data_IF_889953018238
#
_entry.id   IF_889953018238
#
_cell.length_a   1.000
_cell.length_b   1.000
_cell.length_c   1.000
_cell.angle_alpha   90.00
_cell.angle_beta   90.00
_cell.angle_gamma   90.00
#
_symmetry.space_group_name_H-M   'P 1'
#
loop_
_entity.id
_entity.type
_entity.pdbx_description
1 polymer ?
#
# COMPACT_ATOMS: atom_id res chain seq x y z
N UNK A 1 19.55 37.20 -2.38
CA UNK A 1 18.61 36.55 -2.96
C UNK A 1 17.72 36.56 -4.55
N UNK A 2 18.17 38.10 -4.74
CA UNK A 2 17.47 38.10 -6.54
C UNK A 2 18.80 37.33 -7.28
N UNK A 3 19.62 37.63 -7.34
CA UNK A 3 21.24 37.32 -7.89
C UNK A 3 21.23 35.69 -7.87
N UNK A 4 21.10 34.92 -6.74
CA UNK A 4 21.35 33.57 -6.64
C UNK A 4 20.10 33.01 -7.76
N UNK A 5 18.90 33.62 -7.11
CA UNK A 5 17.91 32.93 -8.08
C UNK A 5 17.66 33.31 -9.52
N UNK A 6 17.98 34.23 -9.81
CA UNK A 6 18.81 34.55 -11.53
C UNK A 6 19.23 33.68 -12.12
N UNK A 7 20.53 33.24 -11.16
CA UNK A 7 21.48 31.88 -11.67
C UNK A 7 20.77 31.12 -12.13
N UNK A 8 19.69 30.61 -10.54
CA UNK A 8 19.38 29.15 -10.79
C UNK A 8 18.34 29.19 -11.80
N UNK A 9 17.03 30.12 -12.18
CA UNK A 9 16.57 30.02 -13.14
C UNK A 9 17.24 30.07 -14.25
N UNK A 10 18.47 31.25 -14.80
CA UNK A 10 18.85 31.02 -16.02
C UNK A 10 19.67 28.94 -16.32
N UNK A 11 20.08 28.53 -15.18
CA UNK A 11 20.53 27.57 -15.24
C UNK A 11 19.48 26.22 -15.60
N UNK A 12 18.50 26.38 -14.69
CA UNK A 12 17.31 25.35 -15.21
C UNK A 12 16.46 25.74 -16.68
N UNK A 13 16.86 27.16 -17.35
CA UNK A 13 16.16 27.36 -18.77
C UNK A 13 17.24 26.99 -19.92
N UNK A 14 18.26 26.59 -19.35
CA UNK A 14 19.41 26.14 -20.71
C UNK A 14 18.82 24.95 -21.55
N UNK A 15 19.11 25.17 -22.65
CA UNK A 15 19.03 24.06 -23.33
C UNK A 15 18.63 22.04 -23.10
N UNK A 16 19.96 22.32 -22.83
CA UNK A 16 20.16 20.94 -21.87
C UNK A 16 19.64 21.05 -20.64
N UNK A 17 18.91 20.34 -19.85
CA UNK A 17 18.38 20.28 -18.92
C UNK A 17 19.14 18.96 -18.11
N UNK A 18 19.48 19.21 -16.66
CA UNK A 18 20.15 18.89 -16.14
C UNK A 18 19.28 18.34 -14.31
N UNK A 19 19.41 16.82 -14.34
CA UNK A 19 18.71 16.79 -13.09
C UNK A 19 19.14 17.50 -12.10
N UNK A 20 20.31 17.57 -11.83
CA UNK A 20 21.37 17.96 -10.66
C UNK A 20 20.65 19.15 -10.69
N UNK A 21 20.61 20.56 -11.52
CA UNK A 21 20.41 21.86 -11.80
C UNK A 21 18.77 22.19 -11.02
N UNK A 22 17.90 21.07 -11.35
CA UNK A 22 16.40 21.02 -10.79
C UNK A 22 16.22 21.33 -9.63
N UNK A 23 16.98 19.90 -8.80
CA UNK A 23 16.70 19.83 -7.49
C UNK A 23 17.64 20.25 -6.80
N UNK A 24 18.55 21.08 -7.27
CA UNK A 24 19.73 21.77 -6.32
C UNK A 24 18.92 23.07 -6.00
N UNK A 25 17.54 23.76 -7.18
CA UNK A 25 17.03 24.96 -6.67
C UNK A 25 16.29 24.39 -6.25
N UNK A 26 15.09 23.34 -6.34
CA UNK A 26 14.24 23.01 -5.82
C UNK A 26 14.86 22.84 -3.94
N UNK A 27 15.85 22.03 -3.50
CA UNK A 27 16.17 22.19 -2.14
C UNK A 27 16.92 23.71 -1.69
N UNK A 28 17.07 24.71 -2.28
CA UNK A 28 17.58 25.98 -2.33
C UNK A 28 16.07 27.09 -1.81
N UNK A 29 15.33 26.65 -2.37
CA UNK A 29 13.95 27.08 -2.71
C UNK A 29 12.67 26.36 -0.99
N UNK A 30 12.50 25.59 -0.83
CA UNK A 30 12.39 24.81 0.23
C UNK A 30 12.78 25.17 1.51
N UNK A 31 14.30 25.19 1.51
CA UNK A 31 15.15 25.31 2.92
C UNK A 31 14.61 27.02 2.77
N UNK A 32 14.65 27.87 2.02
CA UNK A 32 14.31 28.90 1.99
C UNK A 32 12.62 29.29 2.47
N UNK A 33 11.96 28.70 2.37
CA UNK A 33 10.74 28.50 3.06
C UNK A 33 10.48 28.22 4.19
N UNK A 34 11.32 26.89 4.79
CA UNK A 34 11.11 26.85 6.08
C UNK A 34 12.19 27.55 6.73
N UNK A 35 12.99 27.92 6.23
CA UNK A 35 13.27 29.05 7.08
C UNK A 35 12.13 30.32 7.59
N UNK A 36 11.59 31.24 5.80
CA UNK A 36 10.96 31.82 6.56
C UNK A 36 9.08 31.42 7.11
N UNK A 37 9.21 30.69 7.28
CA UNK A 37 7.93 30.08 7.91
C UNK A 37 8.33 30.37 9.29
N UNK A 38 9.44 29.73 9.91
CA UNK A 38 9.68 29.78 11.06
C UNK A 38 9.83 31.63 11.88
N UNK A 39 10.59 32.35 10.47
CA UNK A 39 10.65 33.83 11.00
C UNK A 39 9.11 34.45 11.16
N UNK A 40 7.68 33.92 10.00
CA UNK A 40 6.96 34.58 10.24
C UNK A 40 6.04 34.45 11.32
N UNK A 41 6.15 32.75 11.49
CA UNK A 41 5.59 32.73 12.79
C UNK A 41 5.71 32.90 14.67
N UNK A 42 7.55 33.36 14.31
CA UNK A 42 7.92 34.37 15.64
C UNK A 42 7.56 35.88 15.37
N UNK A 43 7.10 36.72 14.16
CA UNK A 43 7.00 37.74 14.19
C UNK A 43 5.30 38.16 14.30
N UNK A 44 4.53 37.06 14.21
CA UNK A 44 2.92 36.95 14.07
C UNK A 44 2.04 38.14 13.53
N UNK A 45 3.26 37.95 12.08
CA UNK A 45 2.62 39.64 10.79
C UNK A 45 0.83 38.65 10.33
N UNK A 46 -0.02 39.84 10.15
CA UNK A 46 -1.36 39.73 9.35
C UNK A 46 -1.04 38.98 7.88
N UNK A 47 -0.14 39.52 7.58
CA UNK A 47 0.61 39.24 6.50
C UNK A 47 1.36 38.14 5.78
N UNK A 48 1.51 37.56 6.53
CA UNK A 48 2.35 35.75 7.19
C UNK A 48 1.96 35.18 5.67
N UNK A 49 0.76 34.74 5.69
CA UNK A 49 -0.10 33.54 5.06
C UNK A 49 0.08 34.02 3.93
N UNK A 50 0.05 35.13 2.93
CA UNK A 50 0.03 35.52 1.61
C UNK A 50 1.12 35.26 0.82
N UNK A 51 2.01 35.78 1.79
CA UNK A 51 3.81 35.73 1.70
C UNK A 51 4.09 34.03 1.54
N UNK A 52 3.88 33.25 2.28
CA UNK A 52 3.99 32.14 2.16
C UNK A 52 3.32 31.29 0.88
N UNK A 53 2.06 31.71 0.19
CA UNK A 53 1.07 31.21 -0.42
C UNK A 53 2.19 31.55 -2.11
N UNK A 54 2.85 32.53 -1.56
CA UNK A 54 3.36 33.16 -2.60
C UNK A 54 5.02 32.14 -3.13
N UNK A 55 5.32 31.63 -2.04
CA UNK A 55 6.38 30.87 -2.05
C UNK A 55 6.24 29.22 -2.45
N UNK A 56 5.05 28.98 -1.98
CA UNK A 56 4.36 27.48 -2.05
C UNK A 56 3.91 27.54 -3.49
N UNK A 57 3.21 28.52 -4.11
CA UNK A 57 3.09 28.60 -5.71
C UNK A 57 4.29 28.18 -6.28
N UNK A 58 4.95 28.93 -6.12
CA UNK A 58 6.59 28.88 -6.87
C UNK A 58 7.41 27.36 -6.76
N UNK A 59 7.67 26.83 -5.66
CA UNK A 59 7.89 25.55 -5.38
C UNK A 59 7.01 24.50 -6.31
N UNK A 60 5.67 24.34 -5.83
CA UNK A 60 5.08 24.01 -6.93
C UNK A 60 5.26 23.93 -8.74
N UNK A 61 5.32 25.09 -8.79
CA UNK A 61 5.54 25.44 -10.12
C UNK A 61 7.33 24.96 -10.73
N UNK A 62 7.59 24.95 -9.90
CA UNK A 62 8.71 24.30 -9.89
C UNK A 62 9.29 22.65 -9.69
N UNK A 63 8.63 21.98 -8.70
CA UNK A 63 8.03 20.67 -9.09
C UNK A 63 7.18 20.24 -10.75
N UNK A 64 6.04 21.04 -10.93
CA UNK A 64 5.44 21.28 -12.10
C UNK A 64 5.98 20.90 -13.31
N UNK A 65 7.57 21.81 -13.04
CA UNK A 65 8.32 21.95 -14.61
C UNK A 65 9.60 21.16 -14.51
N UNK A 66 9.58 20.24 -13.15
CA UNK A 66 10.43 19.55 -13.31
C UNK A 66 10.51 17.44 -13.82
N UNK A 67 9.05 17.48 -12.61
CA UNK A 67 8.15 16.06 -12.93
C UNK A 67 8.29 15.98 -14.37
N UNK A 68 7.80 16.14 -15.17
CA UNK A 68 7.62 15.86 -16.36
C UNK A 68 8.98 15.53 -17.42
N UNK A 69 9.76 16.48 -17.46
CA UNK A 69 11.06 15.78 -17.51
C UNK A 69 11.90 14.77 -17.09
N UNK A 70 11.70 14.48 -15.80
CA UNK A 70 12.18 13.49 -14.83
C UNK A 70 11.38 12.00 -14.13
N UNK A 71 10.87 11.35 -15.38
CA UNK A 71 9.70 10.83 -14.83
C UNK A 71 9.62 9.64 -14.26
N UNK A 72 10.64 9.44 -14.26
CA UNK A 72 11.73 7.97 -13.86
C UNK A 72 12.04 8.19 -12.21
N UNK A 73 12.64 9.65 -12.14
CA UNK A 73 13.06 9.54 -11.17
C UNK A 73 11.66 9.83 -9.60
N UNK A 74 12.12 8.57 -8.85
CA UNK A 74 10.76 8.77 -7.96
C UNK A 74 10.84 9.68 -6.77
N UNK A 75 12.12 9.86 -6.36
CA UNK A 75 12.68 10.72 -5.35
C UNK A 75 12.24 12.29 -5.12
N UNK A 76 12.22 12.50 -6.70
CA UNK A 76 11.07 14.07 -6.97
C UNK A 76 9.89 13.74 -6.79
N UNK A 77 9.26 13.01 -7.45
CA UNK A 77 7.53 12.64 -6.82
C UNK A 77 8.01 12.66 -5.46
N UNK A 78 7.69 11.70 -4.19
CA UNK A 78 8.14 11.99 -2.97
C UNK A 78 8.85 12.82 -2.21
N UNK A 79 9.68 13.98 -2.83
CA UNK A 79 9.51 15.16 -2.10
C UNK A 79 8.64 16.36 -2.36
N UNK A 80 7.93 16.06 -3.62
CA UNK A 80 6.50 16.55 -3.90
C UNK A 80 5.41 16.35 -2.81
N UNK A 81 5.15 14.99 -2.80
CA UNK A 81 4.39 14.48 -2.10
C UNK A 81 4.06 15.03 -0.75
N UNK A 82 5.87 14.93 -0.13
CA UNK A 82 6.00 15.35 1.49
C UNK A 82 6.35 17.21 1.49
N UNK A 83 6.47 17.77 0.25
CA UNK A 83 5.74 18.98 0.65
C UNK A 83 4.31 19.47 0.32
N UNK A 84 3.35 18.15 -0.28
CA UNK A 84 2.26 18.96 -0.25
C UNK A 84 1.18 19.04 1.01
N UNK A 85 2.09 17.62 1.64
CA UNK A 85 1.14 17.25 2.99
C UNK A 85 2.11 18.43 4.14
N UNK A 86 3.26 18.75 3.94
CA UNK A 86 4.04 19.95 4.89
C UNK A 86 2.79 21.57 4.80
N UNK A 87 2.49 21.52 3.66
CA UNK A 87 1.65 22.91 3.18
C UNK A 87 0.07 22.42 3.26
N UNK A 88 -0.27 21.46 3.98
CA UNK A 88 -1.30 21.17 3.71
C UNK A 88 -2.44 21.36 2.68
N UNK A 89 -1.86 21.49 1.10
CA UNK A 89 -2.26 21.43 -0.11
C UNK A 89 -2.93 19.84 -0.81
N UNK A 90 -4.28 19.32 0.22
CA UNK A 90 -4.36 18.23 -0.25
C UNK A 90 -4.67 18.00 -1.61
N UNK A 91 -5.27 18.87 -2.52
CA UNK A 91 -6.10 18.47 -4.03
C UNK A 91 -4.77 18.42 -4.87
N UNK A 92 -3.63 19.41 -4.89
CA UNK A 92 -2.58 19.64 -5.28
C UNK A 92 -2.06 17.78 -4.97
N UNK A 93 -2.17 17.31 -3.80
CA UNK A 93 -1.27 15.94 -3.48
C UNK A 93 -2.04 14.62 -4.65
N UNK A 94 -3.32 14.82 -4.56
CA UNK A 94 -4.35 14.16 -5.00
C UNK A 94 -3.73 14.55 -6.56
N UNK A 95 -4.40 15.42 -7.10
CA UNK A 95 -3.35 15.55 -8.23
C UNK A 95 -2.17 14.88 -8.55
N UNK A 96 -1.26 14.83 -7.37
CA UNK A 96 -0.11 14.77 -8.27
C UNK A 96 0.19 12.97 -8.48
N UNK A 97 -0.31 12.59 -7.14
CA UNK A 97 -0.11 10.92 -6.78
C UNK A 97 -0.90 10.13 -7.91
N UNK A 98 -2.44 11.29 -8.50
CA UNK A 98 -2.71 10.48 -9.58
C UNK A 98 -2.47 10.58 -11.03
N UNK A 99 -1.43 11.79 -11.17
CA UNK A 99 -0.45 11.25 -11.83
C UNK A 99 0.60 10.71 -12.01
N UNK A 100 1.31 10.37 -11.23
CA UNK A 100 2.08 9.52 -10.83
C UNK A 100 1.89 7.88 -10.72
N UNK A 101 0.76 7.68 -10.76
CA UNK A 101 -0.27 6.21 -10.83
C UNK A 101 -0.12 5.82 -12.37
N UNK A 102 -0.63 7.30 -13.01
CA UNK A 102 -0.51 7.13 -14.44
C UNK A 102 0.36 6.71 -15.27
N UNK A 103 1.51 7.19 -14.56
CA UNK A 103 2.78 7.27 -15.45
C UNK A 103 3.61 5.44 -15.45
N UNK A 104 3.31 5.34 -14.03
CA UNK A 104 3.92 3.96 -13.46
C UNK A 104 2.97 3.18 -13.28
N UNK A 105 1.81 2.85 -14.48
CA UNK A 105 0.16 2.51 -14.11
C UNK A 105 0.93 0.49 -13.88
N UNK A 106 1.93 -0.20 -14.51
CA UNK A 106 2.14 -1.59 -15.23
C UNK A 106 3.27 -2.09 -13.81
N UNK A 107 3.42 -0.73 -12.75
CA UNK A 107 4.17 -1.26 -11.41
C UNK A 107 3.33 -1.26 -10.41
N UNK A 108 3.52 -2.48 -9.83
CA UNK A 108 2.70 -2.92 -8.62
C UNK A 108 2.79 -2.01 -6.98
N UNK A 109 4.66 -2.23 -6.98
CA UNK A 109 4.86 -1.66 -6.21
C UNK A 109 4.46 -0.04 -6.19
N UNK A 110 4.22 0.59 -7.22
CA UNK A 110 3.88 2.06 -7.56
C UNK A 110 2.53 2.16 -6.87
N UNK A 111 1.87 1.34 -6.78
CA UNK A 111 0.22 1.42 -5.84
C UNK A 111 0.60 1.63 -4.44
N UNK A 112 1.47 0.45 -4.15
CA UNK A 112 1.36 0.41 -2.40
C UNK A 112 2.05 1.52 -1.98
N UNK A 113 3.14 2.13 -2.82
CA UNK A 113 4.07 3.41 -2.35
C UNK A 113 2.97 4.59 -2.44
N UNK A 114 1.75 4.62 -3.65
CA UNK A 114 1.32 5.91 -3.61
C UNK A 114 0.04 5.71 -2.41
N UNK A 115 -0.71 4.48 -1.94
CA UNK A 115 -1.19 4.49 -0.67
C UNK A 115 -0.21 4.72 -0.01
N UNK A 116 0.84 4.37 0.68
CA UNK A 116 1.14 4.49 1.76
C UNK A 116 0.98 6.56 1.88
N UNK A 117 1.58 6.82 0.67
CA UNK A 117 1.24 8.41 0.77
C UNK A 117 -0.20 9.35 1.29
N UNK A 118 -0.94 8.33 0.87
CA UNK A 118 -2.42 8.50 1.04
C UNK A 118 -2.63 8.65 2.70
N UNK A 119 -2.56 7.22 3.10
CA UNK A 119 -2.63 7.03 4.82
C UNK A 119 -2.03 8.12 5.59
N UNK A 120 -1.16 8.55 5.20
CA UNK A 120 -0.90 9.53 5.97
C UNK A 120 -1.59 11.12 6.06
N UNK A 121 -2.41 11.10 5.05
CA UNK A 121 -3.51 12.57 5.70
C UNK A 121 -4.88 11.74 5.42
N UNK A 122 -5.56 10.16 4.91
CA UNK A 122 -6.97 9.98 4.91
C UNK A 122 -6.49 8.59 4.05
N UNK A 123 -6.74 7.64 5.08
CA UNK A 123 -7.12 6.09 4.96
C UNK A 123 -8.28 5.66 3.92
N UNK A 124 -9.27 6.38 3.57
CA UNK A 124 -10.23 5.86 2.90
C UNK A 124 -9.58 6.65 1.41
N UNK A 125 -8.89 7.32 1.25
CA UNK A 125 -8.08 7.39 -0.13
C UNK A 125 -7.27 6.44 -0.64
N UNK A 126 -6.31 5.95 0.59
CA UNK A 126 -5.87 4.72 0.49
C UNK A 126 -6.15 3.59 0.04
N UNK A 127 -7.77 3.38 1.19
CA UNK A 127 -8.22 2.07 0.41
C UNK A 127 -8.72 1.93 -0.95
N UNK A 128 -9.44 2.86 -1.21
CA UNK A 128 -9.84 3.02 -3.07
C UNK A 128 -8.89 3.05 -3.59
N UNK A 129 -7.59 3.69 -3.52
CA UNK A 129 -6.40 3.66 -4.41
C UNK A 129 -5.91 2.29 -4.59
N UNK A 130 -6.18 1.75 -3.25
CA UNK A 130 -5.80 -0.12 -3.30
C UNK A 130 -6.47 -0.91 -3.97
N UNK A 131 -7.69 -0.71 -3.80
CA UNK A 131 -8.61 -1.61 -4.51
C UNK A 131 -8.65 -1.52 -5.53
N UNK A 132 -8.45 -0.35 -6.60
CA UNK A 132 -8.15 0.44 -8.24
C UNK A 132 -6.98 -0.82 -8.04
N UNK A 133 -6.17 -0.87 -7.62
CA UNK A 133 -4.47 -1.34 -7.68
C UNK A 133 -4.94 -2.98 -7.70
N UNK A 134 -6.11 -3.44 -7.13
CA UNK A 134 -6.24 -4.84 -7.25
C UNK A 134 -6.94 -5.48 -8.36
N UNK A 135 -7.88 -4.30 -8.59
CA UNK A 135 -8.41 -4.72 -10.12
C UNK A 135 -7.87 -4.98 -11.44
N UNK A 136 -6.38 -3.90 -11.22
CA UNK A 136 -5.27 -3.59 -12.51
C UNK A 136 -4.55 -4.48 -12.45
N UNK A 137 -4.24 -5.31 -10.77
CA UNK A 137 -3.14 -5.92 -10.94
C UNK A 137 -3.22 -6.95 -10.01
N UNK A 138 -4.86 -8.06 -10.79
CA UNK A 138 -5.31 -9.24 -9.24
C UNK A 138 -4.47 -10.12 -9.05
N UNK A 139 -2.95 -10.66 -9.60
CA UNK A 139 -1.86 -11.28 -9.38
C UNK A 139 -0.84 -10.76 -8.35
N UNK A 140 -1.24 -9.49 -8.26
CA UNK A 140 0.03 -8.90 -6.86
C UNK A 140 -0.33 -9.00 -5.74
N UNK A 141 0.48 -10.07 -4.85
CA UNK A 141 0.68 -10.35 -4.03
C UNK A 141 0.65 -9.24 -2.76
N UNK A 142 1.63 -8.49 -3.56
CA UNK A 142 2.07 -7.04 -3.05
C UNK A 142 1.10 -6.05 -2.80
N UNK A 143 0.10 -5.87 -3.24
CA UNK A 143 -0.92 -5.13 -3.16
C UNK A 143 -1.82 -5.48 -2.26
N UNK A 144 -2.25 -7.18 -2.33
CA UNK A 144 -2.81 -7.55 -1.50
C UNK A 144 -2.70 -7.35 -0.10
N UNK A 145 -1.80 -7.90 0.17
CA UNK A 145 -0.85 -7.68 1.69
C UNK A 145 -0.91 -6.04 1.96
N UNK A 146 -0.66 -5.33 0.86
CA UNK A 146 -0.66 -3.99 1.63
C UNK A 146 -2.24 -3.20 1.66
N UNK A 147 -3.02 -3.70 0.76
CA UNK A 147 -4.76 -3.77 1.41
C UNK A 147 -5.26 -4.62 2.56
N UNK A 148 -4.70 -5.58 2.85
CA UNK A 148 -5.03 -6.30 4.49
C UNK A 148 -4.12 -5.44 5.18
N UNK A 149 -2.97 -5.01 5.16
CA UNK A 149 -2.14 -4.29 6.13
C UNK A 149 -3.02 -3.08 6.50
N UNK A 150 -3.70 -2.43 5.42
CA UNK A 150 -4.52 -1.30 5.77
C UNK A 150 -6.07 -1.51 6.39
N UNK A 151 -6.64 -2.73 6.31
CA UNK A 151 -7.74 -3.18 6.52
C UNK A 151 -7.69 -3.21 8.19
N UNK A 152 -6.46 -3.86 8.64
CA UNK A 152 -6.21 -4.34 9.86
C UNK A 152 -5.56 -3.10 10.77
N UNK A 153 -5.20 -2.36 10.44
CA UNK A 153 -4.89 -0.63 10.65
C UNK A 153 -5.67 0.15 10.94
N UNK A 154 -6.85 0.25 10.27
CA UNK A 154 -7.46 1.29 10.04
C UNK A 154 -8.62 0.81 10.43
N UNK A 155 -9.49 -0.35 10.18
CA UNK A 155 -10.55 -0.99 10.26
C UNK A 155 -11.25 -1.75 11.55
N UNK A 156 -11.95 -1.79 12.11
CA UNK A 156 -12.30 -2.43 13.22
C UNK A 156 -13.21 -3.81 12.01
N UNK A 157 -11.81 -4.94 12.54
CA UNK A 157 -11.89 -6.36 12.00
C UNK A 157 -13.72 -6.72 11.82
N UNK A 158 -14.43 -6.51 10.59
CA UNK A 158 -14.95 -7.35 10.15
C UNK A 158 -14.47 -8.33 9.29
N UNK A 159 -14.32 -9.66 9.75
CA UNK A 159 -13.61 -10.41 9.46
C UNK A 159 -14.27 -11.03 8.04
N UNK A 160 -15.75 -11.12 7.70
CA UNK A 160 -16.26 -10.93 6.60
C UNK A 160 -15.84 -10.29 4.97
N UNK A 161 -15.65 -9.18 5.71
CA UNK A 161 -15.89 -8.12 4.46
C UNK A 161 -14.02 -8.43 3.82
N UNK A 162 -12.41 -8.98 5.24
CA UNK A 162 -11.57 -9.47 4.26
C UNK A 162 -11.64 -11.63 3.98
N UNK A 163 -12.54 -11.95 4.29
CA UNK A 163 -12.92 -13.33 3.29
C UNK A 163 -13.31 -13.08 2.47
N UNK A 164 -14.15 -11.81 1.87
CA UNK A 164 -14.82 -11.82 0.59
C UNK A 164 -14.23 -11.16 -0.57
N UNK A 165 -12.88 -10.41 0.14
CA UNK A 165 -11.56 -9.79 -0.69
C UNK A 165 -10.74 -10.88 -1.08
N UNK A 166 -10.47 -11.73 -0.31
CA UNK A 166 -9.93 -12.86 -0.29
C UNK A 166 -10.75 -14.00 -1.71
N UNK A 167 -11.28 -13.99 -1.23
CA UNK A 167 -12.57 -15.08 -1.96
C UNK A 167 -12.57 -14.16 -3.62
N UNK A 168 -12.59 -13.18 -3.79
CA UNK A 168 -12.38 -12.31 -5.24
C UNK A 168 -11.66 -12.40 -5.62
N UNK A 169 -10.35 -12.15 -4.62
CA UNK A 169 -8.69 -12.89 -5.82
C UNK A 169 -8.95 -13.88 -5.56
N UNK A 170 -9.20 -14.92 -5.20
CA UNK A 170 -8.88 -16.32 -5.15
C UNK A 170 -9.58 -16.80 -6.69
N UNK A 171 -10.51 -16.48 -6.84
CA UNK A 171 -11.44 -16.51 -8.10
C UNK A 171 -10.74 -15.27 -9.31
N UNK A 172 -10.21 -14.31 -8.94
CA UNK A 172 -9.79 -13.86 -10.16
C UNK A 172 -8.09 -14.60 -10.32
N UNK A 173 -7.96 -15.40 -9.51
CA UNK A 173 -6.09 -16.21 -10.11
C UNK A 173 -6.32 -17.26 -10.21
N UNK A 174 -8.00 -17.70 -10.80
CA UNK A 174 -8.20 -19.31 -11.10
C UNK A 174 -7.37 -20.09 -9.90
N UNK A 175 -7.96 -19.85 -8.52
CA UNK A 175 -7.21 -20.24 -7.52
C UNK A 175 -6.19 -20.64 -7.25
N UNK A 176 -5.03 -20.31 -8.27
CA UNK A 176 -3.40 -20.47 -8.38
C UNK A 176 -2.73 -21.42 -7.52
N UNK A 177 -2.48 -21.95 -6.85
CA UNK A 177 -1.51 -22.51 -6.05
C UNK A 177 0.05 -21.57 -5.84
N UNK A 178 0.17 -21.29 -6.86
CA UNK A 178 1.51 -20.02 -6.53
C UNK A 178 1.04 -18.80 -5.70
N UNK A 179 -0.08 -18.39 -6.20
CA UNK A 179 -0.18 -17.04 -5.47
C UNK A 179 -1.25 -17.27 -4.04
N UNK A 180 -1.96 -18.33 -3.59
CA UNK A 180 -2.91 -19.12 -2.45
C UNK A 180 -1.93 -18.79 -1.51
N UNK A 181 -0.84 -19.85 -1.59
CA UNK A 181 0.35 -20.29 -0.34
C UNK A 181 0.76 -19.26 0.04
N UNK A 182 1.55 -17.70 -0.48
CA UNK A 182 2.26 -16.52 -0.19
C UNK A 182 0.90 -15.94 0.32
N UNK A 183 0.01 -15.52 -0.33
CA UNK A 183 -1.01 -14.29 0.53
C UNK A 183 -1.99 -15.17 1.78
N UNK A 184 -1.61 -16.24 1.77
CA UNK A 184 -1.93 -17.25 2.94
C UNK A 184 -1.58 -17.01 4.01
N UNK A 185 -0.09 -17.26 4.04
CA UNK A 185 0.95 -17.10 4.84
C UNK A 185 1.38 -15.70 5.45
N UNK A 186 0.65 -14.70 4.72
CA UNK A 186 0.89 -13.13 4.92
C UNK A 186 -0.60 -12.84 5.49
N UNK A 187 -1.81 -13.63 5.93
CA UNK A 187 -2.74 -13.48 6.49
C UNK A 187 -2.55 -14.25 7.86
N UNK A 188 -2.37 -15.38 7.96
CA UNK A 188 -1.50 -16.39 9.12
C UNK A 188 -1.10 -15.47 10.19
N UNK A 189 0.31 -14.58 9.11
CA UNK A 189 1.28 -14.35 10.24
C UNK A 189 0.74 -13.05 10.87
N UNK A 190 -0.89 -12.69 10.49
CA UNK A 190 -1.30 -11.27 11.32
C UNK A 190 -2.71 -11.43 11.69
N UNK A 191 -3.13 -12.61 11.64
CA UNK A 191 -4.34 -12.43 12.71
C UNK A 191 -4.20 -13.55 13.84
N UNK A 192 -5.12 -13.66 14.49
CA UNK A 192 -5.22 -14.07 15.44
C UNK A 192 -5.86 -15.73 15.07
N UNK A 193 -5.15 -17.08 15.63
CA UNK A 193 -6.16 -18.24 15.33
C UNK A 193 -7.13 -18.80 14.96
N UNK A 194 -7.89 -17.78 16.33
CA UNK A 194 -9.37 -18.19 16.21
C UNK A 194 -9.85 -17.70 14.56
N UNK A 195 -9.81 -16.76 14.00
CA UNK A 195 -9.83 -15.53 13.07
C UNK A 195 -9.35 -16.83 11.89
N UNK A 196 -8.29 -17.07 11.86
CA UNK A 196 -7.91 -17.57 10.51
C UNK A 196 -8.65 -18.63 10.66
N UNK A 197 -9.44 -19.43 11.87
CA UNK A 197 -9.96 -20.98 11.82
C UNK A 197 -11.26 -20.42 11.32
N UNK A 198 -12.15 -19.52 11.47
CA UNK A 198 -13.61 -19.26 10.91
C UNK A 198 -13.44 -18.31 9.46
N UNK A 199 -12.33 -17.84 8.75
CA UNK A 199 -12.12 -18.13 7.71
C UNK A 199 -12.29 -19.12 6.59
N UNK A 200 -11.62 -20.26 7.46
CA UNK A 200 -11.22 -21.69 6.95
C UNK A 200 -12.50 -22.40 6.64
N UNK A 201 -13.31 -22.38 8.32
CA UNK A 201 -14.48 -23.07 8.02
C UNK A 201 -15.52 -22.30 7.37
N UNK A 202 -15.68 -20.95 6.91
CA UNK A 202 -16.48 -19.92 5.69
C UNK A 202 -15.67 -20.23 4.28
N UNK A 203 -14.61 -20.39 4.29
CA UNK A 203 -14.20 -21.12 2.87
C UNK A 203 -14.05 -22.20 2.67
N UNK A 204 -14.76 -23.37 3.28
CA UNK A 204 -15.39 -24.56 2.89
C UNK A 204 -16.70 -24.13 2.21
N UNK A 205 -17.36 -23.13 2.09
CA UNK A 205 -18.32 -22.96 1.05
C UNK A 205 -18.27 -22.59 -0.12
N UNK A 206 -16.59 -22.31 -0.40
CA UNK A 206 -16.19 -21.93 -1.72
C UNK A 206 -15.23 -22.89 -2.29
N UNK A 207 -15.58 -23.08 -3.22
CA UNK A 207 -15.06 -24.50 -3.71
C UNK A 207 -13.48 -24.29 -4.43
N UNK A 208 -12.57 -24.34 -3.11
CA UNK A 208 -11.43 -24.56 -2.98
C UNK A 208 -10.91 -26.04 -3.56
N UNK A 209 -9.77 -25.81 -4.56
CA UNK A 209 -9.13 -27.30 -4.75
C UNK A 209 -8.79 -28.14 -3.54
N UNK A 210 -8.02 -29.19 -3.54
CA UNK A 210 -7.93 -29.91 -2.91
C UNK A 210 -6.53 -29.87 -2.14
N UNK A 211 -5.75 -29.50 -2.73
CA UNK A 211 -3.99 -29.16 -2.55
C UNK A 211 -4.40 -27.84 -1.38
N UNK A 212 -5.26 -27.14 -1.94
CA UNK A 212 -5.46 -25.78 -0.97
C UNK A 212 -5.65 -25.65 0.65
N UNK A 213 -6.74 -26.44 0.45
CA UNK A 213 -7.13 -27.38 1.97
C UNK A 213 -5.97 -28.33 2.85
N UNK A 214 -5.11 -28.39 2.01
CA UNK A 214 -4.05 -29.02 2.51
C UNK A 214 -2.61 -28.43 2.53
N UNK A 215 -2.58 -27.73 1.84
CA UNK A 215 -1.51 -26.34 2.33
C UNK A 215 -1.89 -25.46 3.86
N UNK A 216 -3.35 -25.18 3.94
CA UNK A 216 -3.56 -24.42 4.63
C UNK A 216 -3.90 -25.41 6.18
N UNK A 217 -3.97 -26.50 5.91
CA UNK A 217 -4.01 -27.57 7.20
C UNK A 217 -2.39 -28.06 7.44
N UNK A 218 -1.72 -28.59 6.83
CA UNK A 218 -0.24 -28.46 6.97
C UNK A 218 0.40 -26.77 7.99
N UNK A 219 0.15 -25.51 7.22
CA UNK A 219 0.52 -24.43 7.54
C UNK A 219 -0.02 -24.82 9.11
N UNK A 220 -1.41 -24.66 9.45
CA UNK A 220 -1.72 -24.42 10.43
C UNK A 220 -1.10 -25.44 11.35
N UNK A 221 -0.77 -26.41 11.11
CA UNK A 221 -0.08 -28.05 12.05
C UNK A 221 1.32 -27.74 12.46
N UNK A 222 1.69 -26.85 11.59
CA UNK A 222 3.01 -26.29 11.59
C UNK A 222 3.41 -25.40 13.01
N UNK A 223 2.61 -24.82 13.20
CA UNK A 223 2.38 -23.62 14.42
C UNK A 223 1.89 -24.00 15.53
N UNK A 224 1.27 -25.44 15.45
CA UNK A 224 1.38 -26.33 16.56
C UNK A 224 0.96 -27.64 16.69
N UNK A 225 1.94 -28.60 17.65
CA UNK A 225 1.65 -30.08 17.70
C UNK A 225 -0.23 -30.10 18.61
N UNK A 226 -0.14 -29.71 19.76
CA UNK A 226 -1.21 -29.04 20.93
C UNK A 226 -2.35 -29.22 19.95
N UNK A 227 -2.99 -28.32 18.93
CA UNK A 227 -3.92 -28.25 18.45
C UNK A 227 -4.79 -28.17 17.46
N UNK A 228 -4.22 -29.35 16.74
CA UNK A 228 -4.43 -30.16 15.65
C UNK A 228 -5.62 -31.22 15.82
N UNK A 229 -5.40 -31.83 17.09
CA UNK A 229 -6.84 -32.43 17.65
C UNK A 229 -8.05 -31.95 17.88
N UNK A 230 -8.06 -30.90 17.72
CA UNK A 230 -9.42 -29.72 18.40
C UNK A 230 -9.75 -29.08 17.09
N UNK A 231 -8.76 -29.14 16.19
CA UNK A 231 -8.88 -28.93 14.52
C UNK A 231 -9.58 -29.82 14.13
N UNK A 232 -8.89 -31.25 14.21
CA UNK A 232 -9.64 -32.12 13.58
C UNK A 232 -10.99 -32.33 13.85
N UNK A 233 -11.48 -32.45 15.35
CA UNK A 233 -12.75 -32.64 15.88
C UNK A 233 -13.82 -30.89 15.12
N UNK A 234 -13.04 -30.23 15.18
CA UNK A 234 -14.01 -29.25 14.33
C UNK A 234 -14.44 -29.68 12.81
N UNK A 235 -13.39 -30.02 12.17
CA UNK A 235 -13.46 -30.45 10.50
C UNK A 235 -14.81 -31.76 10.86
N UNK A 236 -14.90 -32.26 11.82
CA UNK A 236 -15.90 -33.55 11.71
C UNK A 236 -17.04 -33.38 11.75
N UNK A 237 -17.37 -32.29 12.29
CA UNK A 237 -18.79 -31.90 12.86
C UNK A 237 -19.34 -30.93 11.43
N UNK A 238 -18.42 -30.25 10.15
CA UNK A 238 -18.92 -29.80 9.23
C UNK A 238 -18.93 -31.06 8.18
N UNK A 239 -20.16 -31.58 8.22
CA UNK A 239 -20.53 -33.08 7.59
C UNK A 239 -20.69 -33.12 6.21
N UNK A 240 -19.36 -33.55 5.33
CA UNK A 240 -18.33 -33.18 4.28
C UNK A 240 -17.74 -34.31 4.10
N UNK A 241 -18.06 -35.02 3.20
CA UNK A 241 -17.20 -36.32 2.79
C UNK A 241 -15.31 -35.73 2.76
N UNK A 242 -15.36 -34.78 2.26
CA UNK A 242 -13.63 -33.34 2.06
C UNK A 242 -13.31 -33.29 3.57
N UNK A 243 -13.82 -33.13 4.31
CA UNK A 243 -13.52 -33.18 5.85
C UNK A 243 -13.16 -34.31 6.88
N UNK A 244 -13.61 -35.13 6.00
CA UNK A 244 -13.67 -36.78 6.55
C UNK A 244 -11.77 -37.25 5.76
N UNK A 245 -11.77 -36.70 4.65
CA UNK A 245 -10.30 -36.89 3.84
C UNK A 245 -9.16 -36.32 4.29
N UNK A 246 -9.78 -34.96 5.06
CA UNK A 246 -8.79 -33.82 5.29
C UNK A 246 -8.00 -34.33 6.86
N UNK A 247 -8.98 -34.77 7.60
CA UNK A 247 -8.76 -35.41 8.56
C UNK A 247 -8.20 -36.75 8.80
N UNK A 248 -8.68 -37.49 7.88
CA UNK A 248 -7.56 -38.74 7.60
C UNK A 248 -5.80 -38.17 6.97
N UNK A 249 -5.90 -37.39 6.27
CA UNK A 249 -5.00 -36.79 6.25
C UNK A 249 -3.85 -36.27 7.19
N UNK A 250 -4.40 -35.56 7.81
CA UNK A 250 -4.02 -35.15 9.06
C UNK A 250 -3.47 -36.01 10.09
N UNK A 251 -4.30 -37.05 10.58
CA UNK A 251 -4.10 -38.20 10.91
C UNK A 251 -3.02 -39.17 10.82
N UNK A 252 -2.64 -39.47 9.47
CA UNK A 252 -1.78 -40.15 8.59
C UNK A 252 -0.18 -39.34 8.41
N UNK A 253 -0.26 -37.82 8.76
CA UNK A 253 1.17 -37.19 8.60
C UNK A 253 1.51 -37.24 9.97
N UNK A 254 0.47 -37.53 10.96
CA UNK A 254 0.89 -37.53 12.80
C UNK A 254 1.45 -38.66 12.83
N UNK A 255 1.07 -40.08 12.71
CA UNK A 255 2.03 -41.03 12.30
C UNK A 255 3.44 -41.69 11.51
N UNK A 256 3.52 -40.24 10.71
CA UNK A 256 4.40 -40.77 10.22
C UNK A 256 6.05 -39.21 10.46
N UNK A 257 5.98 -38.84 11.64
CA UNK A 257 6.66 -37.96 12.16
C UNK A 257 7.03 -38.61 14.04
#
# INVERSE_FOLDING_TARGET
MMKERTEMEYKISKRKKKYSDHITYIKYELKFYADLKNRLNEMEKENSSAILFNHEKRIHFLFRRSIPKFKDELHLWFAHFQFCIDSENFPILESSISNFVRLHFSQPKIWVESAHWYNKVESDMAKKLIEKGLSVHPTSIKILKAYLDQLVQYGSLDLTEIIDIYHDYLNKTNHSSRFFKPAFATLADKFERSKIIDLLVKSHNFHCPPEYSLFIVSHLCEFSHAESITFSKMLLNTNSAFAIQLVDILVQHKDNL
#
